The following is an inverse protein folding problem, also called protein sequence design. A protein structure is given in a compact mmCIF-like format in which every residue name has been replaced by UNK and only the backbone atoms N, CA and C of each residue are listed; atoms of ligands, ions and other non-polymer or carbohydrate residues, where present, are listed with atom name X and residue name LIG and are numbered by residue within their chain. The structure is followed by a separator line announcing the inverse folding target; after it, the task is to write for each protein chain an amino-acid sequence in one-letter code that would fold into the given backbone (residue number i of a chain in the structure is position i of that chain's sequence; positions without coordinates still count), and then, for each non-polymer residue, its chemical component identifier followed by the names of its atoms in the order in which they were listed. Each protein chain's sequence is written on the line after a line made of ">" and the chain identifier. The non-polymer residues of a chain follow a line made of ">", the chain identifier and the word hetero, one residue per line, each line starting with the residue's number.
data_IF_098824266057
#
_entry.id   IF_098824266057
#
_cell.length_a   1.000
_cell.length_b   1.000
_cell.length_c   1.000
_cell.angle_alpha   90.00
_cell.angle_beta   90.00
_cell.angle_gamma   90.00
#
_symmetry.space_group_name_H-M   'P 1'
#
loop_
_entity.id
_entity.type
_entity.pdbx_description
1 polymer ?
#
# COMPACT_ATOMS: atom_id res chain seq x y z
N UNK A 1 -8.78 10.27 -11.41
CA UNK A 1 -8.31 9.39 -11.97
C UNK A 1 -8.75 8.38 -10.98
N UNK A 2 -9.91 7.31 -11.09
CA UNK A 2 -10.02 6.54 -10.60
C UNK A 2 -9.19 5.32 -11.20
N UNK A 3 -8.94 4.38 -9.65
CA UNK A 3 -7.80 3.31 -9.81
C UNK A 3 -8.22 2.07 -10.17
N UNK A 4 -7.42 1.54 -10.71
CA UNK A 4 -7.75 0.36 -11.68
C UNK A 4 -7.34 -0.99 -11.17
N UNK A 5 -7.42 -1.94 -10.51
CA UNK A 5 -6.41 -2.79 -10.05
C UNK A 5 -6.20 -4.08 -11.27
N UNK A 6 -5.15 -4.48 -10.80
CA UNK A 6 -4.45 -5.14 -11.79
C UNK A 6 -5.69 -6.41 -12.87
N UNK A 7 -6.78 -7.25 -11.82
CA UNK A 7 -7.24 -7.70 -12.47
C UNK A 7 -8.58 -7.34 -12.90
N UNK A 8 -9.04 -6.08 -12.72
CA UNK A 8 -10.09 -5.37 -13.96
C UNK A 8 -9.33 -4.76 -14.53
N UNK A 9 -7.89 -4.30 -14.65
CA UNK A 9 -7.51 -3.54 -15.86
C UNK A 9 -7.17 -4.90 -16.75
N UNK A 10 -6.67 -5.95 -16.57
CA UNK A 10 -6.50 -7.61 -17.42
C UNK A 10 -8.08 -7.46 -17.90
N UNK A 11 -8.89 -7.27 -17.34
CA UNK A 11 -9.93 -7.92 -18.27
C UNK A 11 -10.40 -6.93 -19.06
N UNK A 12 -10.26 -5.56 -18.83
CA UNK A 12 -10.18 -4.35 -19.63
C UNK A 12 -9.17 -4.78 -20.92
N UNK A 13 -8.13 -4.78 -20.57
CA UNK A 13 -7.17 -5.14 -21.19
C UNK A 13 -7.69 -6.86 -22.94
N UNK A 14 -8.43 -7.15 -22.29
CA UNK A 14 -9.02 -8.69 -23.17
C UNK A 14 -9.74 -8.26 -23.81
N UNK A 15 -11.50 -7.29 -23.29
CA UNK A 15 -11.90 -6.53 -24.17
C UNK A 15 -11.37 -5.59 -25.05
N UNK A 16 -10.07 -4.90 -24.94
CA UNK A 16 -9.34 -3.97 -25.81
C UNK A 16 -8.49 -4.98 -26.84
N UNK A 17 -7.78 -5.67 -26.81
CA UNK A 17 -7.32 -6.59 -27.41
C UNK A 17 -7.78 -7.63 -28.77
N UNK A 18 -8.73 -7.79 -28.53
CA UNK A 18 -9.83 -8.64 -29.09
C UNK A 18 -10.51 -8.41 -30.63
N UNK A 19 -10.90 -6.82 -30.43
CA UNK A 19 -10.67 -6.46 -31.63
C UNK A 19 -9.75 -6.15 -32.47
N UNK A 20 -8.42 -5.76 -31.85
CA UNK A 20 -7.23 -5.11 -32.16
C UNK A 20 -6.83 -6.38 -33.09
N UNK A 21 -6.85 -7.59 -32.69
CA UNK A 21 -6.41 -8.71 -33.31
C UNK A 21 -7.30 -9.62 -34.29
N UNK A 22 -8.52 -9.52 -34.20
CA UNK A 22 -9.16 -9.10 -35.48
C UNK A 22 -9.19 -8.76 -36.53
N UNK A 23 -8.39 -7.26 -36.67
CA UNK A 23 -8.51 -6.65 -37.29
C UNK A 23 -6.92 -6.73 -37.85
N UNK A 24 -6.21 -6.86 -37.07
CA UNK A 24 -4.45 -7.17 -37.62
C UNK A 24 -3.95 -8.49 -38.23
N UNK A 25 -4.33 -8.25 -39.71
CA UNK A 25 -4.37 -9.99 -40.08
C UNK A 25 -2.25 -9.35 -40.10
N UNK A 26 -1.87 -10.57 -39.12
CA UNK A 26 0.13 -10.67 -39.43
C UNK A 26 0.08 -11.32 -41.21
N UNK A 27 2.11 -11.44 -41.06
CA UNK A 27 2.23 -12.10 -42.13
C UNK A 27 2.32 -13.72 -42.17
N UNK A 28 2.80 -13.74 -40.63
CA UNK A 28 3.25 -15.38 -39.86
C UNK A 28 4.04 -15.38 -39.69
N UNK A 29 5.02 -16.50 -39.10
CA UNK A 29 6.00 -16.54 -38.02
C UNK A 29 7.53 -16.34 -39.62
N UNK A 30 8.40 -15.61 -38.90
CA UNK A 30 10.00 -15.83 -39.49
C UNK A 30 11.00 -15.73 -38.59
N UNK A 31 11.99 -16.41 -39.01
CA UNK A 31 13.07 -16.83 -38.09
C UNK A 31 13.62 -15.61 -37.48
N UNK A 32 13.82 -14.47 -38.17
CA UNK A 32 14.19 -13.44 -36.92
C UNK A 32 12.50 -13.01 -36.24
N UNK A 33 11.98 -12.94 -36.18
CA UNK A 33 11.04 -12.46 -35.60
C UNK A 33 10.42 -13.42 -34.04
N UNK A 34 10.68 -14.44 -34.92
CA UNK A 34 10.61 -15.32 -33.57
C UNK A 34 11.75 -15.32 -32.81
N UNK A 35 12.88 -15.52 -33.45
CA UNK A 35 14.41 -14.80 -32.33
C UNK A 35 14.12 -13.28 -31.34
N UNK A 36 13.06 -12.44 -32.11
CA UNK A 36 13.56 -10.77 -31.21
C UNK A 36 12.24 -11.40 -30.50
N UNK A 37 11.36 -12.25 -30.38
CA UNK A 37 10.27 -12.59 -29.26
C UNK A 37 10.71 -13.48 -28.52
N UNK A 38 11.64 -14.37 -28.67
CA UNK A 38 12.21 -15.41 -27.58
C UNK A 38 13.13 -14.14 -26.52
N UNK A 39 13.80 -13.22 -27.24
CA UNK A 39 15.02 -12.76 -26.58
C UNK A 39 14.09 -11.42 -25.96
N UNK A 40 13.07 -10.91 -26.29
CA UNK A 40 12.48 -10.37 -25.47
C UNK A 40 11.79 -10.17 -24.45
N UNK A 41 10.98 -12.36 -24.21
CA UNK A 41 10.04 -12.46 -23.93
C UNK A 41 10.81 -12.74 -22.46
N UNK A 42 12.64 -13.58 -22.84
CA UNK A 42 13.43 -13.84 -21.84
C UNK A 42 13.52 -12.89 -20.72
N UNK A 43 14.86 -11.72 -21.64
CA UNK A 43 14.74 -10.21 -20.79
C UNK A 43 13.74 -10.09 -20.46
N UNK A 44 12.31 -10.05 -20.55
CA UNK A 44 11.32 -9.55 -20.02
C UNK A 44 10.93 -10.30 -18.65
N UNK A 45 10.68 -11.22 -18.79
CA UNK A 45 10.79 -12.38 -17.91
C UNK A 45 11.69 -11.67 -16.28
N UNK A 46 12.85 -12.05 -16.70
CA UNK A 46 14.00 -11.93 -16.00
C UNK A 46 14.03 -10.52 -14.96
N UNK A 47 13.87 -9.74 -15.96
CA UNK A 47 13.33 -7.86 -15.32
C UNK A 47 12.13 -7.53 -14.37
N UNK A 48 11.14 -8.43 -15.15
CA UNK A 48 9.82 -8.02 -14.53
C UNK A 48 9.75 -9.23 -12.88
N UNK A 49 10.44 -10.63 -13.07
CA UNK A 49 10.14 -11.47 -12.06
C UNK A 49 11.63 -10.37 -10.79
N UNK A 50 12.58 -9.96 -11.04
CA UNK A 50 13.27 -9.24 -10.44
C UNK A 50 12.56 -8.42 -9.30
N UNK A 51 11.74 -7.27 -10.61
CA UNK A 51 11.40 -6.22 -10.04
C UNK A 51 10.01 -6.24 -9.27
N UNK A 52 9.37 -7.46 -9.37
CA UNK A 52 8.12 -8.12 -8.89
C UNK A 52 8.68 -8.69 -7.29
N UNK A 53 9.69 -9.51 -6.96
CA UNK A 53 10.89 -9.60 -5.98
C UNK A 53 10.87 -8.80 -5.13
N UNK A 54 11.46 -7.53 -5.76
CA UNK A 54 11.94 -6.68 -4.86
C UNK A 54 10.98 -5.73 -4.12
N UNK A 55 9.51 -5.69 -5.18
CA UNK A 55 8.71 -4.69 -4.62
C UNK A 55 7.68 -5.39 -3.63
N UNK A 56 7.60 -6.75 -3.93
CA UNK A 56 7.10 -7.73 -2.94
C UNK A 56 7.37 -7.80 -1.69
N UNK A 57 9.03 -7.98 -1.48
CA UNK A 57 10.03 -7.86 -0.25
C UNK A 57 9.41 -6.20 0.45
N UNK A 58 10.05 -5.38 -0.40
CA UNK A 58 9.50 -4.15 -0.15
C UNK A 58 7.89 -3.52 0.86
N UNK A 59 7.30 -4.44 -0.23
CA UNK A 59 5.61 -4.21 0.28
C UNK A 59 5.33 -5.06 1.73
N UNK A 60 6.79 -6.36 1.84
CA UNK A 60 6.30 -6.98 3.36
C UNK A 60 6.84 -6.36 4.62
N UNK A 61 8.17 -5.26 4.14
CA UNK A 61 9.03 -5.17 5.15
C UNK A 61 7.97 -3.92 5.67
N UNK A 62 7.26 -2.83 4.88
CA UNK A 62 6.48 -1.98 5.42
C UNK A 62 5.71 -2.00 6.04
N UNK A 63 5.05 -3.48 5.22
CA UNK A 63 3.97 -3.94 6.22
C UNK A 63 4.04 -4.20 7.88
N UNK A 64 5.34 -4.92 7.16
CA UNK A 64 5.79 -5.37 9.13
C UNK A 64 6.13 -4.20 9.64
N UNK A 65 6.67 -3.62 9.52
CA UNK A 65 7.38 -1.90 10.11
C UNK A 65 6.16 -1.34 10.49
N UNK A 66 4.80 -1.25 10.18
CA UNK A 66 3.63 -0.52 10.27
C UNK A 66 2.75 -1.26 11.54
N UNK A 67 2.77 -3.25 11.27
CA UNK A 67 2.63 -3.86 12.68
C UNK A 67 3.38 -3.59 13.61
N UNK A 68 4.82 -3.50 13.52
CA UNK A 68 5.58 -3.58 14.42
C UNK A 68 5.14 -2.19 15.58
N UNK A 69 5.35 -1.06 14.86
CA UNK A 69 4.89 0.07 14.98
C UNK A 69 3.28 0.03 15.60
N UNK A 70 2.62 -0.31 15.41
CA UNK A 70 0.61 -0.58 16.33
C UNK A 70 1.09 -1.20 17.53
N UNK A 71 1.72 -2.57 17.33
CA UNK A 71 2.08 -3.53 18.56
C UNK A 71 2.56 -2.84 19.54
N UNK A 72 3.86 -1.89 19.20
CA UNK A 72 4.64 -0.61 20.36
C UNK A 72 3.56 0.58 20.78
N UNK A 73 2.87 1.24 20.01
CA UNK A 73 1.56 2.00 20.22
C UNK A 73 0.90 1.24 21.73
N UNK A 74 0.44 0.33 21.09
CA UNK A 74 -0.92 -0.70 21.84
C UNK A 74 0.28 -1.30 23.45
N UNK A 75 1.38 -1.56 23.09
CA UNK A 75 2.30 -1.47 24.36
C UNK A 75 2.54 -0.36 25.54
N UNK A 76 2.35 0.60 24.43
CA UNK A 76 2.65 1.94 25.07
C UNK A 76 1.84 2.20 25.87
N UNK A 77 0.51 1.82 25.54
CA UNK A 77 -1.05 2.71 26.01
C UNK A 77 -1.48 1.44 27.49
N UNK A 78 -0.69 0.28 27.31
CA UNK A 78 -0.53 -1.09 28.20
C UNK A 78 -0.40 -0.53 29.48
N UNK A 79 0.81 -0.72 28.99
CA UNK A 79 2.52 -0.02 30.27
C UNK A 79 1.93 1.51 30.81
N UNK A 80 1.05 2.15 30.39
CA UNK A 80 1.10 3.52 30.73
C UNK A 80 -0.35 3.37 31.69
N UNK A 81 -0.82 2.21 31.70
CA UNK A 81 -2.05 1.87 33.13
C UNK A 81 -1.37 1.79 34.35
N UNK A 82 -0.05 1.34 34.36
CA UNK A 82 0.33 1.04 35.67
C UNK A 82 0.20 2.74 36.21
N UNK A 83 0.56 3.58 35.38
CA UNK A 83 0.84 4.89 36.17
C UNK A 83 -1.14 5.66 36.71
N UNK A 84 -1.53 4.99 36.22
CA UNK A 84 -2.87 4.91 36.22
C UNK A 84 -4.07 5.52 34.99
N UNK A 85 -5.28 5.52 35.24
CA UNK A 85 -6.02 5.81 34.69
C UNK A 85 -6.17 6.82 33.78
N UNK A 86 -6.04 7.94 34.51
CA UNK A 86 -5.61 9.06 33.73
C UNK A 86 -4.44 10.21 32.93
N UNK A 87 -3.38 9.10 33.11
CA UNK A 87 -2.19 9.01 32.23
C UNK A 87 -2.44 7.99 31.06
N UNK A 88 -2.87 7.18 31.26
CA UNK A 88 -3.25 6.20 30.23
C UNK A 88 -4.06 6.93 29.10
N UNK A 89 -5.35 7.50 29.71
CA UNK A 89 -5.76 8.10 28.87
C UNK A 89 -5.50 9.16 27.89
N UNK A 90 -4.69 9.80 28.46
CA UNK A 90 -3.63 11.68 27.78
C UNK A 90 -3.27 10.64 26.75
N UNK A 91 -2.60 9.35 26.94
CA UNK A 91 -1.29 8.49 26.00
C UNK A 91 -2.38 8.16 24.71
N UNK A 92 -4.04 7.88 25.05
CA UNK A 92 -4.70 7.30 24.09
C UNK A 92 -5.67 8.26 23.22
N UNK A 93 -5.17 9.35 24.11
CA UNK A 93 -5.61 10.83 23.12
C UNK A 93 -4.40 11.10 22.29
N UNK A 94 -3.54 11.36 22.67
CA UNK A 94 -2.27 11.28 21.85
C UNK A 94 -1.84 10.43 20.58
N UNK A 95 -1.77 9.13 20.69
CA UNK A 95 -1.91 8.10 20.00
C UNK A 95 -3.09 7.89 19.01
N UNK A 96 -4.71 8.57 19.33
CA UNK A 96 -5.55 8.50 18.66
C UNK A 96 -5.26 9.60 18.07
N UNK A 97 -4.70 10.83 18.15
CA UNK A 97 -4.28 11.86 16.89
C UNK A 97 -3.30 11.33 16.14
N UNK A 98 -2.89 10.79 16.97
CA UNK A 98 -1.26 9.95 15.98
C UNK A 98 -1.88 9.41 14.66
N UNK A 99 -2.97 8.53 15.00
CA UNK A 99 -3.35 7.54 13.85
C UNK A 99 -4.25 7.96 13.09
N UNK A 100 -4.89 9.11 13.50
CA UNK A 100 -5.83 10.15 12.30
C UNK A 100 -4.95 10.52 11.57
N UNK A 101 -3.42 10.94 11.74
CA UNK A 101 -2.71 12.04 10.79
C UNK A 101 -2.52 10.58 10.35
N UNK A 102 -1.46 9.65 10.56
CA UNK A 102 -1.00 8.28 9.92
C UNK A 102 -2.08 7.72 9.00
N UNK A 103 -3.37 7.63 9.06
CA UNK A 103 -4.36 7.63 8.18
C UNK A 103 -4.35 7.75 6.86
N UNK A 104 -4.54 9.42 6.94
CA UNK A 104 -4.38 9.81 5.83
C UNK A 104 -3.43 10.39 5.38
N UNK A 105 -2.02 10.28 5.78
CA UNK A 105 -1.59 11.06 5.09
C UNK A 105 -1.02 9.94 4.09
N UNK A 106 -0.16 10.42 3.06
CA UNK A 106 0.54 9.54 2.30
C UNK A 106 1.56 9.12 2.59
N UNK A 107 2.61 7.91 2.99
CA UNK A 107 3.70 7.31 3.24
C UNK A 107 4.68 8.01 2.66
N UNK A 108 4.91 8.61 1.93
CA UNK A 108 6.08 9.60 1.67
C UNK A 108 6.30 10.87 2.83
N UNK A 109 5.04 11.25 2.89
CA UNK A 109 5.23 12.23 3.94
C UNK A 109 4.79 11.51 5.29
N UNK A 110 4.26 10.50 5.56
CA UNK A 110 4.30 10.04 7.00
C UNK A 110 4.99 10.52 8.05
N UNK A 111 6.36 10.19 8.10
CA UNK A 111 7.39 10.21 9.21
C UNK A 111 7.07 12.36 9.46
N UNK A 112 6.89 13.04 8.73
CA UNK A 112 6.93 14.62 8.90
C UNK A 112 5.33 14.62 9.18
N UNK A 113 4.69 14.21 8.46
CA UNK A 113 2.95 14.76 9.12
C UNK A 113 2.42 14.46 10.16
N UNK A 114 3.18 13.08 11.15
CA UNK A 114 3.30 12.37 12.39
C UNK A 114 3.94 12.69 13.76
N UNK A 115 4.98 13.23 12.99
CA UNK A 115 6.03 13.47 14.13
C UNK A 115 5.58 14.80 15.34
N UNK A 116 4.77 16.20 15.15
CA UNK A 116 4.27 16.17 15.77
C UNK A 116 2.92 15.97 17.09
N UNK A 117 2.81 14.80 16.44
CA UNK A 117 1.39 14.06 17.46
C UNK A 117 2.64 12.80 18.04
N UNK A 118 3.91 12.58 17.64
CA UNK A 118 5.05 11.93 18.29
C UNK A 118 5.50 12.55 19.68
N UNK A 119 5.96 13.61 19.10
CA UNK A 119 6.27 14.76 20.19
C UNK A 119 5.20 15.44 21.03
N UNK A 120 4.26 15.01 20.97
CA UNK A 120 2.92 15.05 22.45
C UNK A 120 3.70 14.06 23.05
N UNK A 121 3.30 12.75 22.74
CA UNK A 121 3.41 11.39 23.18
C UNK A 121 5.17 11.52 24.27
N UNK A 122 5.75 12.26 23.69
CA UNK A 122 7.40 12.66 24.51
C UNK A 122 6.98 13.38 25.35
N UNK A 123 6.42 14.46 25.27
CA UNK A 123 5.82 15.51 26.20
C UNK A 123 5.07 14.72 27.61
N UNK A 124 3.99 13.87 27.10
CA UNK A 124 3.04 13.15 28.24
C UNK A 124 4.15 12.59 28.75
N UNK A 125 5.31 11.78 28.90
CA UNK A 125 5.80 10.89 29.47
C UNK A 125 7.08 11.52 30.37
N UNK A 126 7.18 12.83 29.53
CA UNK A 126 8.03 14.03 30.73
C UNK A 126 7.11 14.48 31.72
N UNK A 127 5.57 14.39 31.89
CA UNK A 127 5.01 15.28 32.85
C UNK A 127 5.53 13.68 34.55
N UNK A 128 6.06 12.92 34.10
CA UNK A 128 5.91 11.91 34.95
C UNK A 128 7.10 12.19 36.00
N UNK A 129 6.06 13.06 37.33
CA UNK A 129 6.97 13.47 38.45
C UNK A 129 7.98 12.41 39.53
N UNK A 130 6.96 11.27 39.86
CA UNK A 130 7.73 10.26 40.30
C UNK A 130 8.14 9.22 38.94
N UNK A 131 9.44 8.91 39.08
CA UNK A 131 9.92 7.79 38.55
C UNK A 131 10.06 6.42 39.28
N UNK A 132 9.19 5.88 40.25
CA UNK A 132 9.11 5.50 41.31
C UNK A 132 9.15 4.01 40.93
N UNK A 133 8.93 3.82 39.77
CA UNK A 133 9.21 2.21 39.15
C UNK A 133 10.30 2.84 38.08
N UNK A 134 12.01 3.18 38.12
CA UNK A 134 12.96 3.36 37.07
C UNK A 134 12.58 2.46 36.01
N UNK A 135 12.22 1.38 36.08
CA UNK A 135 12.16 0.31 34.83
C UNK A 135 11.56 0.09 34.39
N UNK A 136 9.99 0.50 34.59
CA UNK A 136 8.74 0.92 33.77
C UNK A 136 8.93 2.07 33.32
N UNK A 137 9.58 2.81 33.35
CA UNK A 137 10.02 4.55 32.82
C UNK A 137 10.61 4.79 31.89
N UNK A 138 11.91 3.33 32.21
CA UNK A 138 13.22 3.17 30.83
C UNK A 138 12.20 2.90 29.67
N UNK A 139 11.49 1.66 30.59
CA UNK A 139 10.87 0.45 29.30
C UNK A 139 9.70 1.43 28.27
N UNK A 140 8.72 2.87 28.77
CA UNK A 140 8.08 3.62 28.05
C UNK A 140 8.74 4.25 26.90
N UNK A 141 10.15 4.96 27.04
CA UNK A 141 11.01 4.95 26.52
C UNK A 141 12.19 4.38 25.20
N UNK A 142 11.96 3.25 25.90
CA UNK A 142 12.84 2.43 24.90
C UNK A 142 11.23 1.82 23.76
N UNK A 143 9.79 1.82 24.13
CA UNK A 143 9.03 1.50 23.10
C UNK A 143 9.08 2.98 22.55
N UNK A 144 9.04 4.26 22.36
CA UNK A 144 8.80 5.11 21.69
C UNK A 144 10.19 5.14 21.35
N UNK A 145 11.72 4.56 21.52
CA UNK A 145 12.61 4.53 20.39
C UNK A 145 12.32 3.66 19.38
N UNK A 146 11.87 2.29 19.97
CA UNK A 146 11.07 1.42 18.86
C UNK A 146 10.33 2.03 17.88
N UNK A 147 9.45 2.72 18.41
CA UNK A 147 8.47 3.48 17.24
C UNK A 147 9.10 4.28 16.70
N UNK A 148 9.55 5.13 16.61
CA UNK A 148 10.88 6.15 16.05
C UNK A 148 11.60 5.00 14.69
N UNK A 149 12.49 4.14 15.34
CA UNK A 149 13.16 3.34 14.71
C UNK A 149 12.24 2.95 13.66
N UNK A 150 11.17 2.79 13.83
CA UNK A 150 10.35 1.52 12.56
C UNK A 150 9.47 2.96 12.05
N UNK A 151 9.41 3.95 12.79
CA UNK A 151 8.62 5.36 11.37
C UNK A 151 10.27 5.60 10.55
N UNK A 152 11.25 6.01 11.32
CA UNK A 152 12.36 6.20 10.85
C UNK A 152 12.46 5.16 9.46
N UNK A 153 12.89 3.64 9.49
CA UNK A 153 13.17 2.65 8.45
C UNK A 153 11.75 3.04 7.45
N UNK A 154 10.46 3.09 8.16
CA UNK A 154 9.28 2.67 7.26
C UNK A 154 9.49 4.32 6.26
N UNK A 155 9.85 5.40 6.12
CA UNK A 155 10.07 6.63 5.48
C UNK A 155 11.27 6.60 4.35
N UNK A 156 12.38 5.60 4.69
CA UNK A 156 13.62 5.01 3.76
C UNK A 156 12.82 4.44 2.94
N UNK A 157 12.66 3.33 3.55
CA UNK A 157 11.95 2.07 2.53
C UNK A 157 10.74 2.39 1.45
N UNK A 158 9.46 3.51 2.37
CA UNK A 158 8.29 3.83 1.41
C UNK A 158 8.33 4.55 0.30
N UNK A 159 10.19 5.17 0.15
CA UNK A 159 10.35 6.09 -0.89
C UNK A 159 11.09 5.26 -1.76
N UNK A 160 11.69 4.16 -2.26
CA UNK A 160 12.57 3.43 -2.79
C UNK A 160 10.96 2.59 -3.56
N UNK A 161 11.02 3.09 -4.94
CA UNK A 161 10.45 3.15 -6.26
C UNK A 161 10.92 2.23 -7.27
N UNK A 162 10.90 1.71 -8.09
CA UNK A 162 11.28 1.56 -9.77
C UNK A 162 11.75 2.63 -10.63
N UNK A 163 12.83 3.46 -11.00
CA UNK A 163 13.06 4.57 -11.68
C UNK A 163 12.32 4.28 -12.75
N UNK A 164 12.16 6.03 -13.75
CA UNK A 164 11.51 5.82 -14.85
C UNK A 164 12.41 5.41 -15.60
N UNK A 165 13.21 4.93 -15.93
CA UNK A 165 14.31 3.88 -16.71
C UNK A 165 13.91 2.73 -17.11
N UNK A 166 13.64 2.48 -15.62
CA UNK A 166 13.33 0.58 -15.86
C UNK A 166 12.48 0.31 -15.84
N UNK A 167 10.65 1.48 -15.78
CA UNK A 167 10.12 1.65 -16.21
C UNK A 167 9.99 1.43 -18.29
N UNK A 168 10.83 2.55 -18.60
CA UNK A 168 10.70 2.62 -19.81
C UNK A 168 10.96 1.58 -20.18
N UNK A 169 12.34 0.59 -20.20
CA UNK A 169 12.97 -0.71 -20.03
C UNK A 169 11.48 -1.87 -20.39
N UNK A 170 10.77 -1.81 -19.53
CA UNK A 170 9.89 -2.99 -19.64
C UNK A 170 8.72 -2.59 -20.29
N UNK A 171 8.51 -1.24 -20.62
CA UNK A 171 7.68 -1.21 -21.21
C UNK A 171 7.67 -0.99 -23.00
N UNK A 172 9.18 -0.83 -23.26
CA UNK A 172 9.96 -1.02 -24.34
C UNK A 172 9.84 -2.78 -24.94
N UNK A 173 10.44 -3.62 -23.60
CA UNK A 173 9.84 -4.83 -23.94
C UNK A 173 8.76 -5.67 -24.15
N UNK A 174 7.72 -5.06 -23.41
CA UNK A 174 6.37 -5.78 -23.61
C UNK A 174 6.29 -5.11 -25.12
N UNK A 175 6.03 -3.68 -25.82
CA UNK A 175 5.90 -3.40 -26.95
C UNK A 175 6.37 -3.84 -28.10
N UNK A 176 7.83 -4.54 -27.59
CA UNK A 176 8.33 -5.36 -28.96
C UNK A 176 7.67 -7.07 -29.08
N UNK A 177 7.38 -7.69 -27.37
CA UNK A 177 6.43 -8.71 -27.66
C UNK A 177 4.99 -8.78 -28.52
N UNK A 178 4.27 -7.74 -28.00
CA UNK A 178 3.13 -7.19 -28.68
C UNK A 178 3.06 -7.23 -30.06
N UNK A 179 4.15 -6.35 -30.41
CA UNK A 179 4.21 -6.38 -31.99
C UNK A 179 4.92 -7.61 -32.64
N UNK A 180 6.08 -8.67 -32.23
CA UNK A 180 5.91 -10.04 -32.62
C UNK A 180 4.55 -10.74 -32.52
N UNK A 181 3.66 -10.93 -31.16
CA UNK A 181 2.99 -11.58 -31.25
C UNK A 181 1.53 -11.27 -32.65
N UNK A 182 1.54 -9.97 -32.72
CA UNK A 182 0.58 -9.39 -33.72
C UNK A 182 1.35 -9.88 -35.11
N UNK A 183 2.24 -9.85 -35.23
CA UNK A 183 3.00 -10.10 -36.32
C UNK A 183 2.86 -11.78 -36.54
N UNK A 184 3.17 -12.41 -35.81
CA UNK A 184 2.99 -13.84 -36.13
C UNK A 184 1.42 -14.23 -36.41
N UNK A 185 0.41 -13.76 -35.98
CA UNK A 185 -1.19 -13.74 -36.28
C UNK A 185 -1.56 -13.87 -37.28
N UNK A 186 -1.83 -15.50 -37.81
CA UNK A 186 -2.44 -16.30 -38.98
C UNK A 186 -3.65 -16.63 -39.18
N UNK A 187 -4.51 -15.51 -38.10
CA UNK A 187 -6.02 -15.17 -38.74
C UNK A 187 -7.14 -16.67 -38.29
N UNK A 188 -6.32 -17.61 -37.80
CA UNK A 188 -6.63 -18.56 -36.91
C UNK A 188 -7.37 -18.80 -35.84
N UNK A 189 -8.79 -19.07 -35.65
CA UNK A 189 -9.13 -18.72 -34.24
C UNK A 189 -8.44 -18.91 -33.15
N UNK A 190 -7.84 -20.09 -32.96
CA UNK A 190 -6.95 -20.52 -32.20
C UNK A 190 -5.70 -19.36 -31.51
N UNK A 191 -5.31 -19.16 -32.93
CA UNK A 191 -3.77 -18.46 -32.45
C UNK A 191 -4.01 -16.75 -32.22
N UNK A 192 -5.64 -16.42 -32.90
CA UNK A 192 -6.29 -14.97 -32.78
C UNK A 192 -6.25 -14.79 -30.87
N UNK A 193 -6.68 -15.96 -30.21
CA UNK A 193 -7.19 -16.37 -28.92
C UNK A 193 -5.91 -16.56 -27.65
N UNK A 194 -4.53 -17.11 -28.65
CA UNK A 194 -3.50 -17.05 -27.56
C UNK A 194 -3.04 -15.67 -27.73
N UNK A 195 -2.94 -14.92 -29.02
CA UNK A 195 -2.33 -13.56 -28.78
C UNK A 195 -3.06 -12.53 -27.58
N UNK A 196 -4.06 -12.82 -27.66
CA UNK A 196 -5.06 -11.71 -26.95
C UNK A 196 -5.30 -12.45 -25.39
N UNK A 197 -4.98 -13.28 -24.90
CA UNK A 197 -4.38 -13.86 -23.33
C UNK A 197 -2.98 -13.90 -23.16
N UNK A 198 -2.14 -13.76 -24.23
CA UNK A 198 -1.47 -13.55 -23.87
C UNK A 198 -0.67 -11.80 -23.91
N UNK A 199 -1.29 -11.22 -24.52
CA UNK A 199 -1.13 -9.76 -24.45
C UNK A 199 -1.75 -9.54 -23.15
N UNK A 200 -2.95 -9.91 -22.85
CA UNK A 200 -3.33 -9.37 -21.44
C UNK A 200 -3.10 -10.07 -19.88
N UNK A 201 -1.87 -11.45 -20.43
CA UNK A 201 -1.37 -11.43 -19.38
C UNK A 201 0.21 -10.91 -19.29
N UNK A 202 0.65 -9.64 -20.71
CA UNK A 202 1.25 -8.95 -20.21
C UNK A 202 1.04 -7.88 -19.70
N UNK A 203 0.06 -7.27 -19.87
CA UNK A 203 -0.51 -5.72 -19.09
C UNK A 203 -0.85 -6.61 -17.64
N UNK A 204 -1.23 -7.44 -17.53
CA UNK A 204 -1.69 -7.76 -16.20
C UNK A 204 -0.50 -7.70 -14.84
N UNK A 205 0.84 -8.33 -15.66
CA UNK A 205 2.06 -7.98 -14.95
C UNK A 205 2.55 -7.02 -15.00
N UNK A 206 2.73 -5.89 -16.24
CA UNK A 206 2.59 -4.68 -15.37
C UNK A 206 1.92 -3.80 -14.72
N UNK A 207 0.27 -4.06 -14.67
CA UNK A 207 -0.42 -3.91 -13.57
C UNK A 207 -0.23 -3.84 -12.19
N UNK A 208 0.31 -5.54 -12.00
CA UNK A 208 0.46 -5.96 -10.83
C UNK A 208 2.19 -5.21 -10.36
N UNK A 209 3.62 -5.07 -10.98
CA UNK A 209 4.34 -4.55 -10.84
C UNK A 209 3.66 -2.62 -10.87
N UNK A 210 2.71 -2.13 -10.85
CA UNK A 210 2.26 -1.02 -10.75
C UNK A 210 1.44 -0.80 -9.21
N UNK A 211 0.58 -2.11 -8.88
CA UNK A 211 -0.06 -1.99 -8.08
C UNK A 211 0.73 -2.25 -6.44
N UNK A 212 1.67 -3.56 -6.62
CA UNK A 212 3.13 -3.39 -5.27
C UNK A 212 3.95 -1.96 -5.30
N UNK A 213 4.08 -1.26 -6.32
CA UNK A 213 5.13 -0.11 -6.54
C UNK A 213 4.19 0.74 -5.77
N UNK A 214 2.97 0.91 -5.78
CA UNK A 214 1.99 1.59 -5.35
C UNK A 214 1.38 1.31 -4.14
N UNK A 215 1.93 0.29 -3.42
CA UNK A 215 1.26 -0.66 -1.77
C UNK A 215 0.10 -1.25 -1.92
N UNK A 216 -0.48 -1.06 -3.29
CA UNK A 216 -1.78 -1.24 -3.40
C UNK A 216 -2.44 -3.03 -3.80
N UNK A 217 -1.89 -3.65 -3.28
CA UNK A 217 -1.95 -5.51 -3.61
C UNK A 217 -3.46 -5.66 -3.72
N UNK A 218 -4.17 -6.21 -4.74
CA UNK A 218 -5.27 -6.36 -4.24
C UNK A 218 -6.48 -4.96 -4.78
N UNK A 219 -5.99 -3.93 -4.58
CA UNK A 219 -6.66 -2.96 -5.07
C UNK A 219 -7.21 -1.97 -3.82
N UNK A 220 -6.16 -2.29 -2.14
CA UNK A 220 -6.91 -1.75 -1.09
C UNK A 220 -5.21 -1.01 -0.64
N UNK A 221 -5.47 -0.15 -0.38
CA UNK A 221 -3.92 0.12 0.43
C UNK A 221 -3.57 -0.02 1.80
N UNK A 222 -2.61 -1.01 1.86
CA UNK A 222 -2.60 -1.77 2.60
C UNK A 222 -3.44 -2.41 3.78
N UNK A 223 -3.30 -3.77 4.33
CA UNK A 223 -4.42 -4.25 5.15
C UNK A 223 -3.86 -3.42 6.65
N UNK A 224 -2.67 -2.96 6.85
CA UNK A 224 -1.98 -2.06 7.90
C UNK A 224 -2.79 -1.59 8.55
N UNK A 225 -3.96 -0.48 7.87
CA UNK A 225 -4.94 0.58 8.52
C UNK A 225 -5.65 -0.17 9.51
N UNK A 226 -6.06 -1.35 9.13
CA UNK A 226 -6.50 -2.51 10.06
C UNK A 226 -6.45 -2.97 11.10
N UNK A 227 -4.88 -2.93 11.58
CA UNK A 227 -3.97 -3.20 12.18
C UNK A 227 -4.02 -1.86 13.80
N UNK A 228 -3.71 -0.64 12.99
CA UNK A 228 -4.12 0.82 13.64
C UNK A 228 -5.56 0.75 14.14
N UNK A 229 -6.38 0.35 13.67
CA UNK A 229 -7.78 0.34 13.85
C UNK A 229 -7.99 -0.56 15.04
N UNK A 230 -7.37 -1.92 14.87
CA UNK A 230 -7.56 -2.71 16.32
C UNK A 230 -7.13 -2.06 17.56
N UNK A 231 -6.32 -1.12 17.39
CA UNK A 231 -5.42 -0.44 18.49
C UNK A 231 -6.22 0.25 18.87
N UNK A 232 -6.94 1.03 18.02
CA UNK A 232 -7.77 2.25 18.60
C UNK A 232 -8.85 1.43 19.07
N UNK A 233 -9.60 0.33 19.01
CA UNK A 233 -10.61 -0.49 19.67
C UNK A 233 -9.72 -0.85 21.05
N UNK A 234 -9.11 -1.04 20.89
CA UNK A 234 -8.42 -1.98 22.28
C UNK A 234 -8.17 -0.89 23.33
N UNK A 235 -8.08 0.48 22.72
CA UNK A 235 -8.07 1.59 23.90
C UNK A 235 -9.62 1.80 24.10
N UNK A 236 -10.64 1.42 24.02
CA UNK A 236 -11.75 1.96 23.75
C UNK A 236 -12.22 3.24 22.77
N UNK A 237 -11.46 3.27 21.56
CA UNK A 237 -11.42 4.13 20.65
C UNK A 237 -12.71 3.69 19.69
N UNK A 238 -13.56 4.84 19.23
CA UNK A 238 -14.67 4.05 17.86
C UNK A 238 -13.32 4.27 16.67
N UNK A 239 -13.57 3.09 15.82
CA UNK A 239 -12.57 3.09 14.36
C UNK A 239 -12.74 4.01 13.61
N UNK A 240 -11.67 4.73 12.81
CA UNK A 240 -11.97 6.19 12.17
C UNK A 240 -11.54 5.56 10.67
N UNK A 241 -12.49 6.37 9.48
CA UNK A 241 -12.33 5.59 8.42
C UNK A 241 -12.45 7.90 7.74
N UNK A 242 -11.54 7.57 6.46
CA UNK A 242 -12.05 9.41 5.95
C UNK A 242 -12.92 9.25 4.71
N UNK A 243 -14.17 9.67 4.63
CA UNK A 243 -14.70 9.62 3.50
C UNK A 243 -14.09 9.46 2.23
N UNK A 244 -13.38 10.51 1.86
CA UNK A 244 -12.73 10.46 0.54
C UNK A 244 -11.58 9.33 0.07
N UNK A 245 -11.37 8.57 1.29
CA UNK A 245 -10.57 7.92 1.10
C UNK A 245 -11.17 6.46 0.97
N UNK A 246 -12.29 6.53 1.62
CA UNK A 246 -13.67 5.67 0.75
C UNK A 246 -13.81 5.75 -0.23
N UNK A 247 -14.74 6.65 -0.36
CA UNK A 247 -14.84 7.04 -1.66
C UNK A 247 -14.15 6.98 -3.29
N UNK A 248 -12.68 6.94 -2.94
CA UNK A 248 -11.76 6.40 -4.06
C UNK A 248 -11.31 5.33 -3.99
N UNK A 249 -12.01 4.10 -3.17
CA UNK A 249 -12.01 2.85 -2.71
C UNK A 249 -10.11 2.29 -2.66
N UNK A 250 -9.89 3.45 -1.27
CA UNK A 250 -8.23 3.17 -1.14
C UNK A 250 -9.07 2.69 0.15
N UNK A 251 -9.69 2.78 1.15
CA UNK A 251 -10.20 2.24 2.49
C UNK A 251 -12.01 1.88 2.39
N UNK A 252 -11.72 0.67 3.21
CA UNK A 252 -12.78 -0.28 2.92
C UNK A 252 -13.24 -0.10 4.53
N UNK A 253 -14.60 -0.04 4.94
CA UNK A 253 -15.04 -0.29 5.76
C UNK A 253 -15.62 -1.97 5.99
N UNK A 254 -15.31 -2.36 6.93
CA UNK A 254 -15.27 -4.07 7.27
C UNK A 254 -16.80 -3.62 8.02
N UNK A 255 -17.32 -5.15 7.09
CA UNK A 255 -19.18 -5.85 7.23
C UNK A 255 -19.58 -5.79 8.85
N UNK A 256 -18.63 -5.67 9.71
CA UNK A 256 -19.09 -6.27 10.71
C UNK A 256 -19.07 -4.95 11.89
N UNK A 257 -18.60 -3.85 11.31
CA UNK A 257 -18.49 -2.16 12.14
C UNK A 257 -19.70 -1.78 11.87
N UNK A 258 -20.69 -2.03 13.18
CA UNK A 258 -21.86 -1.36 12.71
C UNK A 258 -21.53 0.59 13.66
N UNK A 259 -20.73 0.96 13.95
CA UNK A 259 -20.37 2.33 14.72
C UNK A 259 -18.80 2.61 14.52
N UNK A 260 -19.03 3.78 14.06
CA UNK A 260 -17.26 4.13 13.52
C UNK A 260 -17.33 5.75 13.26
N UNK A 261 -16.20 6.56 13.59
CA UNK A 261 -15.73 7.45 13.38
C UNK A 261 -15.47 7.96 11.98
N UNK A 262 -15.93 9.22 11.08
CA UNK A 262 -15.89 9.54 9.45
C UNK A 262 -15.27 11.06 9.59
N UNK A 263 -14.19 10.57 8.99
CA UNK A 263 -13.65 12.42 8.43
C UNK A 263 -14.25 12.39 7.27
N UNK A 264 -14.87 13.84 7.58
CA UNK A 264 -15.50 14.69 6.56
C UNK A 264 -14.84 15.87 6.32
N UNK A 265 -13.34 15.86 5.77
CA UNK A 265 -12.51 16.25 5.15
C UNK A 265 -11.55 16.05 4.45
N UNK A 266 -10.62 17.23 3.64
CA UNK A 266 -10.12 16.64 2.73
C UNK A 266 -8.50 16.50 3.33
N UNK A 267 -7.72 15.21 3.43
CA UNK A 267 -6.31 14.40 3.95
C UNK A 267 -5.91 15.99 4.34
N UNK A 268 -5.37 16.16 5.48
CA UNK A 268 -4.98 17.86 5.64
C UNK A 268 -5.43 18.96 6.01
N UNK A 269 -6.69 19.05 5.62
CA UNK A 269 -7.29 19.80 5.90
C UNK A 269 -8.06 19.69 7.89
N UNK A 270 -8.72 21.18 7.94
CA UNK A 270 -9.14 20.77 9.60
C UNK A 270 -10.02 20.07 9.50
N UNK A 271 -9.65 18.85 10.64
CA UNK A 271 -10.46 17.48 10.83
C UNK A 271 -12.30 18.09 11.35
N UNK A 272 -12.61 17.16 10.61
CA UNK A 272 -14.47 17.30 11.14
C UNK A 272 -14.42 16.15 10.83
N UNK A 273 -15.02 15.68 11.92
CA UNK A 273 -15.39 14.09 12.02
C UNK A 273 -16.73 13.61 13.05
N UNK A 274 -17.80 12.80 12.26
CA UNK A 274 -19.26 12.56 12.55
C UNK A 274 -19.18 10.84 12.79
N UNK A 275 -19.52 10.73 14.27
CA UNK A 275 -19.99 9.42 14.29
C UNK A 275 -21.05 9.11 13.29
N UNK A 276 -20.94 7.42 12.83
CA UNK A 276 -22.09 7.11 12.27
C UNK A 276 -22.07 5.50 12.65
N UNK A 277 -23.36 5.83 12.75
CA UNK A 277 -24.29 4.28 13.57
C UNK A 277 -24.80 3.31 11.96
N UNK A 278 -24.66 2.42 11.91
CA UNK A 278 -25.22 1.53 10.72
C UNK A 278 -26.22 0.66 11.00
#
# INVERSE_FOLDING_TARGET
>A
MKYIDATKGSIVSIFLFTPIVLSIHGVGSTPIIETMLTISTFLFAILAGFYISRLNSRYSDIRELVSNEDAYFYALFKTAKVFGKTFSEKIANAVEAYYIISFESNLNNYYKSTAPSLVEIYNILYEIKEKSNDSTYAGLFSLLSSIETARNKNSVIAKETITKSQWIVLFALVMIILFCLFYINTNQLFFQFLVVIMSAMLILILLTLRDLQNLRLGGTLMPVLESGQEVLESMGKLRYYNQNLIDKKVMKIPKDIKKYRLGLHHPGEKTRIEIVEK
#
